data_IF_079585433602
#
_entry.id   IF_079585433602
#
_cell.length_a   1.000
_cell.length_b   1.000
_cell.length_c   1.000
_cell.angle_alpha   90.00
_cell.angle_beta   90.00
_cell.angle_gamma   90.00
#
_symmetry.space_group_name_H-M   'P 1'
#
loop_
_entity.id
_entity.type
_entity.pdbx_description
1 polymer ?
#
# COMPACT_ATOMS: atom_id res chain seq x y z
N UNK A 1 -5.31 0.39 -7.49
CA UNK A 1 -4.93 1.95 -7.37
C UNK A 1 -3.24 2.76 -7.80
N UNK A 2 -3.35 3.23 -8.71
CA UNK A 2 -2.02 4.17 -8.85
C UNK A 2 -2.22 5.61 -8.71
N UNK A 3 -1.05 6.50 -8.68
CA UNK A 3 -0.97 7.69 -8.11
C UNK A 3 -1.86 8.11 -9.42
N UNK A 4 -1.54 8.28 -10.86
CA UNK A 4 -2.24 8.53 -11.88
C UNK A 4 -3.47 8.61 -11.63
N UNK A 5 -4.47 7.26 -11.32
CA UNK A 5 -5.58 6.82 -11.16
C UNK A 5 -6.42 7.63 -9.69
N UNK A 6 -5.32 7.94 -8.91
CA UNK A 6 -5.74 8.78 -7.70
C UNK A 6 -5.95 10.33 -7.91
N UNK A 7 -4.72 10.48 -8.84
CA UNK A 7 -5.34 12.50 -9.54
C UNK A 7 -5.88 12.48 -10.11
N UNK A 8 -6.41 11.41 -10.93
CA UNK A 8 -7.62 12.10 -11.55
C UNK A 8 -8.44 11.96 -10.96
N UNK A 9 -8.96 10.93 -10.24
CA UNK A 9 -10.34 11.06 -9.14
C UNK A 9 -9.96 12.46 -8.49
N UNK A 10 -9.17 12.92 -8.12
CA UNK A 10 -8.80 13.74 -6.84
C UNK A 10 -8.83 15.14 -7.93
N UNK A 11 -9.03 15.30 -9.59
CA UNK A 11 -8.91 16.90 -9.56
C UNK A 11 -9.78 17.56 -9.91
N UNK A 12 -10.84 17.11 -9.32
CA UNK A 12 -12.75 17.62 -9.19
C UNK A 12 -12.92 17.96 -7.65
N UNK A 13 -11.97 17.25 -7.09
CA UNK A 13 -12.25 17.40 -5.19
C UNK A 13 -12.24 18.79 -5.27
N UNK A 14 -12.58 19.47 -4.18
CA UNK A 14 -12.77 20.38 -3.13
C UNK A 14 -11.14 20.37 -2.51
N UNK A 15 -10.47 21.30 -3.00
CA UNK A 15 -8.60 21.66 -2.45
C UNK A 15 -8.58 21.65 -1.23
N UNK A 16 -9.54 21.99 -0.42
CA UNK A 16 -9.93 22.31 1.19
C UNK A 16 -10.24 21.11 2.17
N UNK A 17 -10.30 20.17 1.15
CA UNK A 17 -11.31 18.59 2.18
C UNK A 17 -10.01 18.25 2.39
N UNK A 18 -10.32 17.75 4.09
CA UNK A 18 -9.42 16.52 4.86
C UNK A 18 -9.41 15.32 3.90
N UNK A 19 -8.04 15.09 3.60
CA UNK A 19 -8.27 13.17 3.60
C UNK A 19 -8.09 12.10 4.34
N UNK A 20 -8.43 11.36 4.34
CA UNK A 20 -8.96 10.44 4.74
C UNK A 20 -8.58 8.85 4.60
N UNK A 21 -8.06 8.26 5.26
CA UNK A 21 -7.74 6.76 4.98
C UNK A 21 -8.67 5.61 5.65
N UNK A 22 -8.99 4.95 5.12
CA UNK A 22 -9.89 3.54 5.86
C UNK A 22 -8.66 2.47 5.48
N UNK A 23 -8.62 1.58 6.60
CA UNK A 23 -7.84 1.05 6.61
C UNK A 23 -8.47 -0.48 5.60
N UNK A 24 -7.78 -1.49 5.09
CA UNK A 24 -8.87 -2.55 4.37
C UNK A 24 -9.35 -2.99 5.47
N UNK A 25 -11.14 -3.62 5.27
CA UNK A 25 -11.62 -4.32 6.10
C UNK A 25 -12.32 -3.41 7.16
N UNK A 26 -11.88 -2.37 7.28
CA UNK A 26 -12.47 -1.23 8.25
C UNK A 26 -13.84 -0.33 7.79
N UNK A 27 -14.33 0.41 8.53
CA UNK A 27 -15.81 1.02 7.90
C UNK A 27 -15.39 2.65 7.88
N UNK A 28 -16.06 3.50 7.40
CA UNK A 28 -15.55 4.89 7.19
C UNK A 28 -15.42 5.61 8.87
N UNK A 29 -16.37 5.28 9.60
CA UNK A 29 -16.91 5.81 10.69
C UNK A 29 -15.21 5.22 11.43
N UNK A 30 -14.22 4.44 11.26
CA UNK A 30 -12.86 4.23 11.94
C UNK A 30 -11.59 5.06 10.43
N UNK A 31 -12.29 5.88 9.43
CA UNK A 31 -11.26 6.19 8.83
C UNK A 31 -9.89 7.05 10.26
N UNK A 32 -8.92 7.28 9.49
CA UNK A 32 -8.15 7.99 9.92
C UNK A 32 -7.72 8.95 9.64
N UNK A 33 -6.96 10.14 9.71
CA UNK A 33 -6.97 11.81 9.13
C UNK A 33 -5.68 11.19 8.67
N UNK A 34 -5.30 11.52 7.42
CA UNK A 34 -4.01 11.77 6.61
C UNK A 34 -3.26 12.99 7.01
N UNK A 35 -1.75 13.29 7.66
CA UNK A 35 -1.01 14.02 7.94
C UNK A 35 -0.13 14.12 7.38
N UNK A 36 0.60 13.38 6.98
CA UNK A 36 1.93 13.03 6.19
C UNK A 36 1.82 12.04 4.76
N UNK A 37 2.50 13.05 3.42
CA UNK A 37 2.51 12.12 2.32
C UNK A 37 3.59 12.28 2.17
N UNK A 38 4.42 10.80 1.74
CA UNK A 38 5.90 11.11 1.26
C UNK A 38 6.32 9.64 0.28
N UNK A 39 6.91 9.95 -0.75
CA UNK A 39 7.55 8.58 -1.63
C UNK A 39 8.56 8.01 -0.38
N UNK A 40 8.82 6.05 -0.73
CA UNK A 40 9.39 5.67 -0.56
C UNK A 40 10.93 6.52 -0.87
N UNK A 41 11.87 6.67 -0.47
CA UNK A 41 13.32 6.73 -0.97
C UNK A 41 14.12 5.34 -1.00
N UNK A 42 13.23 4.23 -0.60
CA UNK A 42 13.61 2.62 -0.54
C UNK A 42 12.69 2.16 -1.37
N UNK A 43 13.54 1.23 -2.83
CA UNK A 43 12.73 0.29 -3.53
C UNK A 43 12.03 -0.35 -2.89
N UNK A 44 10.84 -0.72 -3.34
CA UNK A 44 9.94 -1.79 -3.19
C UNK A 44 9.22 -2.60 -4.00
N UNK A 45 9.45 -4.52 -3.49
CA UNK A 45 9.01 -5.29 -4.38
C UNK A 45 7.58 -5.78 -3.90
N UNK A 46 6.70 -5.50 -4.59
CA UNK A 46 5.41 -6.24 -4.85
C UNK A 46 6.41 -7.86 -5.59
N UNK A 47 5.60 -8.98 -4.65
CA UNK A 47 5.87 -10.35 -4.37
C UNK A 47 4.56 -10.87 -5.25
N UNK A 48 4.29 -12.10 -5.95
CA UNK A 48 3.21 -12.45 -5.87
C UNK A 48 3.48 -13.91 -6.65
N UNK A 49 2.73 -15.34 -6.02
CA UNK A 49 2.64 -16.23 -7.01
C UNK A 49 1.60 -17.76 -6.07
N UNK A 50 1.71 -18.58 -6.08
CA UNK A 50 0.98 -20.14 -5.63
C UNK A 50 1.87 -20.05 -4.51
N UNK A 51 0.65 -19.97 -3.18
CA UNK A 51 1.30 -20.82 -1.96
C UNK A 51 0.32 -22.04 -1.59
N UNK A 52 0.47 -23.16 -1.08
CA UNK A 52 0.02 -24.14 -1.41
C UNK A 52 -1.61 -24.37 -2.40
N UNK A 53 -1.21 -24.11 -3.25
CA UNK A 53 -2.82 -24.14 -4.48
C UNK A 53 -3.27 -22.56 -4.56
N UNK A 54 -2.88 -21.96 -3.69
CA UNK A 54 -3.61 -20.62 -3.32
C UNK A 54 -2.82 -19.22 -3.72
N UNK A 55 -3.56 -18.76 -4.59
CA UNK A 55 -2.76 -17.22 -5.14
C UNK A 55 -2.38 -16.23 -4.16
N UNK A 56 -1.02 -15.71 -4.16
CA UNK A 56 -1.20 -14.72 -2.90
C UNK A 56 -0.04 -13.58 -3.46
N UNK A 57 -0.35 -12.17 -2.68
CA UNK A 57 0.53 -11.01 -3.32
C UNK A 57 0.83 -10.22 -1.77
N UNK A 58 2.37 -10.25 -1.62
CA UNK A 58 2.74 -9.17 -0.98
C UNK A 58 3.72 -8.15 -1.50
N UNK A 59 3.26 -6.94 -0.54
CA UNK A 59 4.28 -5.90 -0.62
C UNK A 59 5.69 -5.56 0.11
N UNK A 60 6.48 -5.18 0.09
CA UNK A 60 7.54 -4.97 1.00
C UNK A 60 8.47 -4.08 0.76
N UNK A 61 8.94 -3.35 1.66
CA UNK A 61 10.22 -2.23 0.97
C UNK A 61 11.64 -3.23 0.83
N UNK A 62 12.24 -3.22 -0.11
CA UNK A 62 13.77 -3.89 -0.22
C UNK A 62 13.69 -4.46 -1.15
N UNK A 63 15.21 -5.34 -1.76
CA UNK A 63 15.42 -6.28 -2.97
C UNK A 63 14.16 -7.52 -2.86
N UNK A 64 13.86 -8.43 -3.94
CA UNK A 64 13.26 -9.26 -3.61
C UNK A 64 14.11 -10.82 -2.61
N UNK A 65 13.21 -10.73 -1.41
CA UNK A 65 14.06 -12.49 -0.72
C UNK A 65 13.58 -13.42 -1.39
N UNK A 66 14.67 -14.23 -1.91
CA UNK A 66 14.54 -15.09 -3.17
C UNK A 66 14.60 -16.67 -2.24
N UNK A 67 15.62 -16.21 -1.18
CA UNK A 67 16.42 -17.54 -0.84
C UNK A 67 15.00 -17.78 0.65
N UNK A 68 14.40 -17.10 0.87
CA UNK A 68 13.40 -17.85 2.03
C UNK A 68 12.18 -18.72 1.69
N UNK A 69 12.10 -18.82 0.50
CA UNK A 69 10.55 -19.54 -0.04
C UNK A 69 10.34 -20.84 -0.54
N UNK A 70 11.01 -21.53 0.24
CA UNK A 70 10.83 -23.58 -0.13
C UNK A 70 8.87 -23.69 -0.02
N UNK A 71 8.24 -24.12 -1.21
CA UNK A 71 7.03 -24.56 -1.64
C UNK A 71 6.54 -23.30 -2.05
N UNK A 72 6.53 -22.16 -2.51
CA UNK A 72 5.83 -20.84 -3.56
C UNK A 72 6.14 -21.61 -4.67
N UNK A 73 5.59 -21.26 -5.97
CA UNK A 73 5.58 -21.68 -7.41
C UNK A 73 4.88 -20.57 -7.88
N UNK A 74 5.22 -20.32 -9.34
CA UNK A 74 5.22 -19.35 -10.06
C UNK A 74 5.59 -17.82 -10.05
N UNK A 75 6.37 -17.46 -8.54
CA UNK A 75 6.68 -16.43 -7.75
C UNK A 75 7.70 -15.54 -9.19
N UNK A 76 6.60 -14.41 -9.37
CA UNK A 76 6.90 -13.02 -9.73
C UNK A 76 7.61 -12.02 -9.02
N UNK A 77 8.33 -11.14 -9.05
CA UNK A 77 8.92 -10.34 -8.59
C UNK A 77 9.43 -8.56 -9.36
N UNK A 78 8.12 -7.68 -8.93
CA UNK A 78 8.17 -6.43 -9.20
C UNK A 78 8.59 -5.51 -8.82
N UNK A 79 9.74 -4.62 -8.82
CA UNK A 79 10.22 -3.24 -8.45
C UNK A 79 9.16 -2.52 -8.59
N UNK A 80 8.38 -1.75 -7.42
CA UNK A 80 7.50 -0.66 -7.37
C UNK A 80 7.69 0.91 -6.97
N UNK A 81 7.76 1.78 -7.17
CA UNK A 81 7.34 2.85 -6.20
C UNK A 81 5.93 3.09 -5.63
N UNK A 82 6.37 3.58 -4.44
CA UNK A 82 4.89 3.56 -3.86
C UNK A 82 5.15 5.06 -2.89
N UNK A 83 3.86 5.39 -2.48
CA UNK A 83 3.61 6.66 -1.67
C UNK A 83 3.37 6.18 -0.76
N UNK A 84 4.04 6.70 1.28
CA UNK A 84 3.29 6.73 1.91
C UNK A 84 2.24 7.08 2.68
N UNK A 85 1.54 7.47 3.29
CA UNK A 85 0.09 7.69 3.79
C UNK A 85 0.38 7.55 4.92
N UNK A 86 0.82 8.73 6.46
CA UNK A 86 0.84 8.58 7.49
C UNK A 86 -0.33 9.03 8.01
N UNK A 87 -0.85 8.17 9.19
CA UNK A 87 -2.26 8.34 9.78
C UNK A 87 -1.45 8.95 11.29
N UNK A 88 -2.76 9.80 11.80
CA UNK A 88 -2.14 10.33 13.52
C UNK A 88 -2.63 9.21 14.39
N UNK A 89 -2.25 8.56 15.23
CA UNK A 89 -2.48 7.60 15.69
C UNK A 89 -3.39 7.87 16.70
N UNK A 90 -4.30 7.30 16.71
CA UNK A 90 -5.24 7.59 17.28
C UNK A 90 -5.04 7.60 18.89
N UNK A 91 -5.11 8.74 19.74
CA UNK A 91 -4.71 8.78 20.96
C UNK A 91 -6.21 7.94 21.44
N UNK A 92 -5.97 6.69 22.12
CA UNK A 92 -6.91 6.76 22.92
C UNK A 92 -7.39 7.81 24.38
N UNK A 93 -7.92 8.10 24.24
CA UNK A 93 -7.86 9.04 25.78
C UNK A 93 -9.23 8.29 26.74
#
# INVERSE_FOLDING_TARGET
MTIAELMEFLRNADPSAAVMLVPPGDREQYAEEVRFISSSSVGWTRESGIDKGRPYEFLYPGAPHRDLRAGCEQVTYESVSVVLLKAVEATVL
#
